data_IF_623858401757
#
_entry.id   IF_623858401757
#
_cell.length_a   1.000
_cell.length_b   1.000
_cell.length_c   1.000
_cell.angle_alpha   90.00
_cell.angle_beta   90.00
_cell.angle_gamma   90.00
#
_symmetry.space_group_name_H-M   'P 1'
#
loop_
_entity.id
_entity.type
_entity.pdbx_description
1 polymer ?
#
# COMPACT_ATOMS: atom_id res chain seq x y z
N UNK A 1 6.63 -18.71 -12.51
CA UNK A 1 6.17 -18.29 -11.32
C UNK A 1 7.79 -17.89 -10.68
N UNK A 2 8.10 -16.68 -10.31
CA UNK A 2 8.95 -15.96 -9.38
C UNK A 2 8.60 -16.11 -7.66
N UNK A 3 9.86 -17.10 -7.20
CA UNK A 3 10.06 -17.35 -6.16
C UNK A 3 10.63 -16.28 -4.83
N UNK A 4 11.69 -15.20 -5.98
CA UNK A 4 12.47 -14.03 -4.99
C UNK A 4 12.08 -12.92 -5.81
N UNK A 5 12.36 -11.49 -4.94
CA UNK A 5 12.50 -9.73 -5.42
C UNK A 5 13.75 -10.14 -6.27
N UNK A 6 15.29 -11.15 -6.22
CA UNK A 6 16.17 -11.27 -6.51
C UNK A 6 15.74 -11.75 -8.43
N UNK A 7 15.08 -12.74 -8.46
CA UNK A 7 15.48 -13.69 -9.54
C UNK A 7 14.70 -12.39 -10.57
N UNK A 8 13.32 -12.08 -10.52
CA UNK A 8 12.59 -11.39 -11.51
C UNK A 8 13.12 -9.44 -11.52
N UNK A 9 14.10 -9.03 -10.53
CA UNK A 9 15.16 -7.86 -10.83
C UNK A 9 16.33 -8.19 -11.55
N UNK A 10 16.92 -9.63 -10.82
CA UNK A 10 18.12 -10.01 -12.42
C UNK A 10 17.45 -9.99 -13.80
N UNK A 11 16.00 -10.66 -14.21
CA UNK A 11 15.63 -10.97 -15.34
C UNK A 11 15.21 -9.97 -15.87
N UNK A 12 14.91 -8.89 -15.36
CA UNK A 12 14.15 -7.72 -15.61
C UNK A 12 15.44 -6.94 -16.23
N UNK A 13 16.84 -6.95 -15.67
CA UNK A 13 18.22 -6.21 -15.89
C UNK A 13 18.72 -6.82 -17.42
N UNK A 14 19.08 -7.91 -16.73
CA UNK A 14 19.11 -9.05 -18.30
C UNK A 14 18.48 -8.90 -19.52
N UNK A 15 17.17 -8.60 -19.53
CA UNK A 15 16.39 -8.45 -20.45
C UNK A 15 15.85 -7.06 -20.75
N UNK A 16 16.85 -6.28 -20.63
CA UNK A 16 15.80 -4.36 -20.40
C UNK A 16 14.50 -4.44 -20.38
N UNK A 17 13.62 -5.60 -19.72
CA UNK A 17 12.20 -5.39 -19.98
C UNK A 17 11.61 -4.47 -18.35
N UNK A 18 10.94 -3.67 -18.07
CA UNK A 18 10.06 -3.33 -17.06
C UNK A 18 9.41 -4.25 -16.10
N UNK A 19 9.28 -4.27 -14.94
CA UNK A 19 8.77 -5.38 -13.69
C UNK A 19 7.35 -5.51 -14.08
N UNK A 20 6.44 -4.17 -14.79
CA UNK A 20 5.74 -4.55 -15.10
C UNK A 20 5.05 -5.29 -16.10
N UNK A 21 6.34 -5.47 -17.42
CA UNK A 21 5.97 -5.96 -18.38
C UNK A 21 6.47 -8.24 -18.16
N UNK A 22 7.72 -8.06 -16.77
CA UNK A 22 7.88 -9.28 -16.06
C UNK A 22 6.61 -10.14 -15.88
N UNK A 23 5.85 -9.09 -14.64
CA UNK A 23 4.29 -9.36 -13.95
C UNK A 23 3.22 -9.68 -15.30
N UNK A 24 2.94 -9.00 -16.41
CA UNK A 24 1.76 -8.95 -17.32
C UNK A 24 2.43 -10.72 -18.09
N UNK A 25 3.91 -10.62 -18.21
CA UNK A 25 4.00 -11.92 -19.08
C UNK A 25 3.80 -13.31 -17.78
N UNK A 26 3.67 -13.20 -16.39
CA UNK A 26 3.67 -14.38 -15.47
C UNK A 26 2.26 -14.65 -15.64
N UNK A 27 1.19 -13.58 -15.69
CA UNK A 27 -0.25 -13.49 -15.21
C UNK A 27 -0.70 -14.71 -16.46
N UNK A 28 -0.09 -13.47 -17.67
CA UNK A 28 -0.34 -14.21 -18.36
C UNK A 28 -0.54 -15.94 -18.61
N UNK A 29 1.14 -16.60 -18.46
CA UNK A 29 1.46 -17.79 -18.58
C UNK A 29 0.85 -18.38 -17.65
N UNK A 30 0.38 -17.93 -16.39
CA UNK A 30 -0.43 -18.63 -15.15
C UNK A 30 -1.54 -18.38 -15.27
N UNK A 31 -2.56 -17.51 -15.66
CA UNK A 31 -4.00 -17.71 -15.69
C UNK A 31 -4.31 -18.11 -17.57
N UNK A 32 -3.55 -18.11 -18.49
CA UNK A 32 -3.91 -18.80 -19.54
C UNK A 32 -4.69 -17.45 -20.40
N UNK A 33 -4.96 -16.12 -20.00
CA UNK A 33 -5.20 -14.89 -20.39
C UNK A 33 -4.70 -14.21 -21.30
N UNK A 34 -5.37 -13.60 -22.40
CA UNK A 34 -4.74 -12.83 -23.18
C UNK A 34 -4.27 -11.60 -22.75
N UNK A 35 -3.52 -10.58 -23.25
CA UNK A 35 -2.74 -9.40 -22.84
C UNK A 35 -3.75 -8.54 -22.58
N UNK A 36 -5.19 -8.63 -23.60
CA UNK A 36 -5.91 -7.04 -23.60
C UNK A 36 -7.12 -7.70 -22.38
N UNK A 37 -7.68 -9.24 -22.15
CA UNK A 37 -8.23 -9.68 -20.83
C UNK A 37 -7.38 -9.25 -19.43
N UNK A 38 -6.10 -9.49 -19.20
CA UNK A 38 -5.08 -8.88 -18.15
C UNK A 38 -5.29 -7.94 -17.96
N UNK A 39 -4.79 -7.35 -19.07
CA UNK A 39 -4.98 -5.30 -19.11
C UNK A 39 -6.28 -4.69 -18.87
N UNK A 40 -7.01 -5.22 -19.73
CA UNK A 40 -8.74 -4.52 -18.81
C UNK A 40 -9.27 -4.64 -17.32
N UNK A 41 -8.55 -5.96 -16.95
CA UNK A 41 -9.16 -6.41 -15.84
C UNK A 41 -8.20 -5.39 -14.73
N UNK A 42 -6.95 -5.00 -15.19
CA UNK A 42 -6.31 -4.46 -13.76
C UNK A 42 -6.64 -2.56 -14.28
N UNK A 43 -6.93 -2.54 -15.33
CA UNK A 43 -7.68 -1.04 -15.99
C UNK A 43 -9.00 -1.06 -15.10
N UNK A 44 -10.12 -1.91 -14.95
CA UNK A 44 -10.76 -1.89 -14.13
C UNK A 44 -10.68 -1.87 -12.55
N UNK A 45 -9.36 -2.71 -12.16
CA UNK A 45 -8.99 -2.30 -10.82
C UNK A 45 -8.55 -0.96 -10.61
N UNK A 46 -8.07 -0.02 -11.22
CA UNK A 46 -7.71 1.37 -11.23
C UNK A 46 -8.64 2.29 -11.22
N UNK A 47 -9.60 1.89 -12.16
CA UNK A 47 -11.21 2.79 -12.02
C UNK A 47 -11.88 2.32 -10.51
N UNK A 48 -11.88 1.07 -9.93
CA UNK A 48 -12.19 0.62 -8.73
C UNK A 48 -11.45 2.21 -7.68
N UNK A 49 -10.26 1.91 -8.02
CA UNK A 49 -9.20 2.70 -6.96
C UNK A 49 -9.83 4.33 -6.94
N UNK A 50 -9.64 4.40 -8.26
CA UNK A 50 -9.96 6.09 -8.19
C UNK A 50 -11.36 6.56 -8.18
N UNK A 51 -12.60 5.56 -7.80
CA UNK A 51 -14.18 6.00 -7.64
C UNK A 51 -14.08 6.04 -6.35
N UNK A 52 -12.81 4.77 -5.24
CA UNK A 52 -13.40 4.98 -3.85
C UNK A 52 -12.23 6.57 -3.30
N UNK A 53 -11.14 6.79 -3.97
CA UNK A 53 -10.59 8.05 -3.49
C UNK A 53 -11.24 9.45 -3.81
N UNK A 54 -12.38 9.21 -4.70
CA UNK A 54 -12.95 10.35 -5.67
C UNK A 54 -14.17 10.48 -4.57
N UNK A 55 -14.80 9.00 -4.19
CA UNK A 55 -15.95 9.13 -3.24
C UNK A 55 -15.60 9.51 -1.79
N UNK A 56 -14.51 9.53 -1.58
CA UNK A 56 -14.41 9.80 0.08
C UNK A 56 -14.18 11.24 0.00
N UNK A 57 -13.84 12.05 -1.00
CA UNK A 57 -13.51 13.65 -1.19
C UNK A 57 -14.97 14.11 -1.40
N UNK A 58 -16.07 13.92 -1.46
CA UNK A 58 -17.37 14.12 -2.34
C UNK A 58 -17.49 14.90 -1.14
N UNK A 59 -18.71 15.71 -0.70
CA UNK A 59 -19.61 16.55 0.21
C UNK A 59 -19.19 17.03 1.58
N UNK A 60 -19.49 16.27 2.18
CA UNK A 60 -18.83 15.70 3.61
C UNK A 60 -17.66 14.91 3.80
N UNK A 61 -17.74 13.78 2.36
CA UNK A 61 -16.57 12.82 2.97
C UNK A 61 -18.05 11.51 2.87
N UNK A 62 -17.46 10.22 3.50
CA UNK A 62 -18.19 9.02 3.86
C UNK A 62 -17.60 8.71 5.24
N UNK A 63 -18.44 8.08 5.97
CA UNK A 63 -18.46 8.04 7.56
C UNK A 63 -19.08 6.09 7.15
N UNK A 64 -18.05 5.53 8.78
CA UNK A 64 -18.79 4.29 8.82
C UNK A 64 -19.80 4.03 9.53
N UNK A 65 -20.32 2.89 9.59
CA UNK A 65 -21.62 2.57 10.00
C UNK A 65 -21.43 2.52 11.88
N UNK A 66 -20.28 2.40 12.25
CA UNK A 66 -19.85 2.82 13.57
C UNK A 66 -19.91 4.48 14.33
N UNK A 67 -19.87 4.81 12.99
CA UNK A 67 -19.45 6.24 13.58
C UNK A 67 -17.80 6.56 13.89
N UNK A 68 -16.93 5.61 14.28
CA UNK A 68 -15.51 5.46 15.04
C UNK A 68 -14.33 6.22 13.75
N UNK A 69 -15.21 6.34 12.32
CA UNK A 69 -14.56 7.07 11.34
C UNK A 69 -14.99 7.49 10.15
N UNK A 70 -14.50 8.73 9.49
CA UNK A 70 -14.80 9.13 8.29
C UNK A 70 -14.77 10.90 7.89
N UNK A 71 -15.37 11.13 7.06
CA UNK A 71 -14.66 12.67 6.75
C UNK A 71 -13.50 13.28 6.92
N UNK A 72 -12.55 12.34 7.25
CA UNK A 72 -11.19 13.11 7.44
C UNK A 72 -10.89 13.49 6.02
N UNK A 73 -10.70 12.92 5.54
CA UNK A 73 -10.28 12.69 3.66
C UNK A 73 -10.69 14.45 3.04
N UNK A 74 -11.81 14.55 3.28
CA UNK A 74 -12.78 15.31 3.13
C UNK A 74 -11.99 16.83 3.82
N UNK A 75 -12.03 16.75 4.86
CA UNK A 75 -11.56 17.52 5.60
C UNK A 75 -9.73 17.75 5.28
N UNK A 76 -9.08 17.04 4.94
CA UNK A 76 -7.63 16.88 4.38
C UNK A 76 -7.89 17.81 2.94
N UNK A 77 -8.62 17.20 1.77
CA UNK A 77 -9.13 18.37 0.75
C UNK A 77 -9.17 19.96 1.12
N UNK A 78 -9.79 19.93 2.17
CA UNK A 78 -10.50 21.94 2.62
C UNK A 78 -8.54 22.07 3.05
N UNK A 79 -8.21 21.41 3.74
CA UNK A 79 -6.76 22.04 4.64
C UNK A 79 -5.95 22.54 3.47
N UNK A 80 -5.42 21.01 2.02
CA UNK A 80 -4.47 21.16 1.02
C UNK A 80 -4.94 22.71 0.08
N UNK A 81 -6.19 22.70 -0.04
CA UNK A 81 -6.64 24.20 -0.68
C UNK A 81 -6.59 25.30 0.10
N UNK A 82 -6.03 25.47 1.24
CA UNK A 82 -5.49 26.35 1.81
C UNK A 82 -4.12 26.73 1.71
N UNK A 83 -3.22 25.91 1.15
CA UNK A 83 -1.96 25.66 0.76
C UNK A 83 -1.20 26.13 1.79
N UNK A 84 -1.63 25.76 3.29
CA UNK A 84 -0.83 26.14 4.39
C UNK A 84 -0.34 24.32 5.01
N UNK A 85 0.24 23.63 4.24
CA UNK A 85 0.68 22.03 4.13
C UNK A 85 2.06 21.66 4.94
N UNK A 86 2.49 21.44 6.15
CA UNK A 86 3.96 21.29 6.36
C UNK A 86 4.55 20.26 5.70
N UNK A 87 4.13 19.31 4.88
CA UNK A 87 4.81 18.15 4.38
C UNK A 87 4.65 18.68 2.87
N UNK A 88 4.04 19.64 2.28
CA UNK A 88 3.71 19.70 0.71
C UNK A 88 3.10 18.99 0.43
N UNK A 89 2.20 19.63 -0.80
CA UNK A 89 1.03 19.13 -1.43
C UNK A 89 0.62 17.83 -1.76
N UNK A 90 2.34 17.39 -2.54
CA UNK A 90 1.86 16.16 -2.92
C UNK A 90 2.09 14.86 -1.89
N UNK A 91 2.67 15.33 -0.83
CA UNK A 91 2.81 14.00 0.55
C UNK A 91 1.55 14.22 0.89
N UNK A 92 0.85 15.81 0.92
CA UNK A 92 -0.74 15.41 1.23
C UNK A 92 -2.02 15.21 0.80
N UNK A 93 -1.48 14.84 -0.66
CA UNK A 93 -2.19 14.03 -2.01
C UNK A 93 -2.47 12.58 -1.59
N UNK A 94 -0.94 12.16 -1.56
CA UNK A 94 -0.92 10.85 -1.00
C UNK A 94 -1.69 10.00 0.02
N UNK A 95 -1.47 11.32 1.40
CA UNK A 95 -2.15 10.98 2.78
C UNK A 95 -3.55 11.29 2.56
N UNK A 96 -4.50 11.86 2.08
CA UNK A 96 -5.35 12.16 1.64
C UNK A 96 -6.41 11.13 0.88
N UNK A 97 -5.69 10.57 -0.41
CA UNK A 97 -6.27 9.53 -0.59
C UNK A 97 -5.88 8.11 -0.22
N UNK A 98 -4.57 7.67 0.77
CA UNK A 98 -4.88 6.62 1.58
C UNK A 98 -6.00 6.67 2.08
N UNK A 99 -5.80 8.18 3.31
CA UNK A 99 -7.21 7.92 4.36
C UNK A 99 -8.30 7.83 3.84
N UNK A 100 -8.43 8.37 2.48
CA UNK A 100 -10.25 8.13 2.18
C UNK A 100 -10.47 6.85 1.36
N UNK A 101 -9.47 6.30 0.40
CA UNK A 101 -9.81 4.79 0.71
C UNK A 101 -10.10 4.15 1.31
N UNK A 102 -9.40 4.20 2.20
CA UNK A 102 -9.88 3.45 3.79
C UNK A 102 -10.98 3.47 4.55
N UNK A 103 -11.44 4.90 4.43
CA UNK A 103 -12.40 6.02 4.76
C UNK A 103 -13.83 4.87 3.83
N UNK A 104 -13.81 4.39 2.83
CA UNK A 104 -14.34 3.63 2.27
C UNK A 104 -14.38 2.68 1.85
N UNK A 105 -13.61 2.21 2.36
CA UNK A 105 -14.00 0.20 3.25
C UNK A 105 -14.57 0.45 4.35
N UNK A 106 -14.11 1.62 5.24
CA UNK A 106 -14.68 1.31 6.74
C UNK A 106 -15.94 1.57 6.50
N UNK A 107 -16.48 2.04 5.19
CA UNK A 107 -17.97 2.88 4.89
C UNK A 107 -18.66 1.71 4.43
N UNK A 108 -17.95 0.52 4.32
CA UNK A 108 -18.84 -0.75 3.33
C UNK A 108 -19.26 -0.80 2.23
N UNK A 109 -17.73 0.27 1.23
CA UNK A 109 -17.80 0.52 0.17
C UNK A 109 -16.79 -0.15 -0.79
N UNK A 110 -16.36 -0.11 -1.99
CA UNK A 110 -16.10 -1.09 -2.74
C UNK A 110 -14.53 -0.62 -2.78
N UNK A 111 -13.44 -1.50 -2.92
CA UNK A 111 -11.94 -1.08 -2.84
C UNK A 111 -11.11 -2.68 -3.31
N UNK A 112 -10.15 -2.22 -3.65
CA UNK A 112 -9.23 -2.93 -4.07
C UNK A 112 -8.24 -3.41 -2.99
N UNK A 113 -7.77 -4.93 -2.77
CA UNK A 113 -7.25 -5.42 -1.75
C UNK A 113 -5.79 -5.05 -1.95
N UNK A 114 -5.09 -4.24 -1.41
CA UNK A 114 -3.43 -4.20 -1.72
C UNK A 114 -2.48 -4.10 -0.83
N UNK A 115 -2.20 -5.74 -0.13
CA UNK A 115 -2.07 -6.59 -0.55
C UNK A 115 -3.61 -7.53 0.24
N UNK A 116 -4.22 -6.57 1.42
CA UNK A 116 -5.28 -6.76 2.14
C UNK A 116 -6.13 -5.32 1.86
N UNK A 117 -7.90 -5.94 2.22
CA UNK A 117 -8.52 -4.88 2.76
C UNK A 117 -7.94 -3.42 3.61
N UNK A 118 -7.68 -3.86 4.48
CA UNK A 118 -6.81 -3.13 5.58
C UNK A 118 -5.90 -2.49 5.17
N UNK A 119 -4.91 -2.74 3.82
CA UNK A 119 -4.11 -1.81 3.63
C UNK A 119 -4.57 -1.25 1.93
N UNK A 120 -5.65 -0.89 1.96
CA UNK A 120 -6.06 -0.85 0.60
C UNK A 120 -5.60 0.62 0.43
N UNK A 121 -5.79 1.25 1.15
CA UNK A 121 -5.63 2.92 0.95
C UNK A 121 -4.48 3.09 0.18
N UNK A 122 -3.04 2.53 0.65
CA UNK A 122 -1.51 2.84 0.10
C UNK A 122 -1.46 2.83 -1.12
N UNK A 123 -1.87 1.85 -1.64
CA UNK A 123 -1.44 1.92 -3.26
C UNK A 123 -2.28 2.91 -4.27
N UNK A 124 -3.34 3.14 -3.82
CA UNK A 124 -3.96 4.05 -4.59
C UNK A 124 -3.91 5.71 -3.80
N UNK A 125 -3.20 5.91 -2.51
CA UNK A 125 -2.55 6.80 -1.87
C UNK A 125 -1.43 7.76 -2.91
N UNK A 126 -0.71 6.65 -3.31
CA UNK A 126 0.88 6.75 -3.48
C UNK A 126 0.54 7.28 -5.16
N UNK A 127 -0.18 6.26 -5.80
CA UNK A 127 -0.66 6.58 -7.39
C UNK A 127 -1.48 7.79 -7.66
N UNK A 128 -2.09 8.51 -6.50
CA UNK A 128 -3.00 9.34 -6.52
C UNK A 128 -2.20 10.75 -6.52
N UNK A 129 -0.76 10.87 -5.76
CA UNK A 129 0.08 11.79 -5.62
C UNK A 129 0.83 11.92 -6.77
N UNK A 130 1.69 10.69 -7.36
CA UNK A 130 2.18 10.86 -8.21
C UNK A 130 1.69 11.05 -9.66
N UNK A 131 0.76 10.35 -10.00
CA UNK A 131 0.42 10.41 -11.14
C UNK A 131 0.18 11.76 -12.08
N UNK A 132 -0.12 13.19 -10.76
CA UNK A 132 0.04 14.39 -11.42
C UNK A 132 0.94 14.76 -11.38
N UNK A 133 2.48 14.55 -10.80
CA UNK A 133 3.39 14.97 -10.76
C UNK A 133 4.09 14.74 -11.72
N UNK A 134 3.94 13.19 -12.32
CA UNK A 134 5.09 12.55 -13.15
C UNK A 134 3.93 12.92 -14.51
N UNK A 135 3.02 13.48 -14.93
CA UNK A 135 1.78 13.62 -15.67
C UNK A 135 1.52 12.22 -16.10
N UNK A 136 1.06 10.81 -15.43
CA UNK A 136 1.42 9.76 -15.56
C UNK A 136 -0.03 9.26 -16.94
N UNK A 137 0.39 8.58 -18.00
CA UNK A 137 -0.73 8.53 -18.64
C UNK A 137 -1.78 7.17 -18.32
N UNK A 138 -2.77 6.79 -18.71
CA UNK A 138 -3.83 5.83 -18.25
C UNK A 138 -2.95 4.24 -18.08
N UNK A 139 -2.37 4.34 -19.42
CA UNK A 139 -1.36 3.08 -19.32
C UNK A 139 -0.25 2.76 -18.20
N UNK A 140 0.78 4.26 -17.99
CA UNK A 140 1.34 4.17 -16.63
C UNK A 140 0.84 3.71 -15.32
N UNK A 141 -0.24 4.30 -15.30
CA UNK A 141 -0.56 4.00 -14.06
C UNK A 141 -1.64 2.48 -14.00
N UNK A 142 -1.57 1.98 -15.02
CA UNK A 142 -1.95 0.55 -14.54
C UNK A 142 -0.79 -0.57 -14.84
N UNK A 143 0.26 0.51 -15.16
CA UNK A 143 1.85 -0.21 -15.32
C UNK A 143 2.08 -0.39 -13.90
N UNK A 144 2.17 0.81 -13.31
CA UNK A 144 2.26 0.82 -11.57
C UNK A 144 1.49 0.04 -11.18
N UNK A 145 0.41 -0.77 -10.85
CA UNK A 145 -0.30 -1.68 -10.60
C UNK A 145 0.29 -3.11 -10.93
N UNK A 146 0.80 -3.28 -12.17
CA UNK A 146 1.55 -4.29 -12.38
C UNK A 146 3.29 -5.15 -11.66
N UNK A 147 3.54 -3.51 -11.78
CA UNK A 147 4.83 -3.27 -10.88
C UNK A 147 4.60 -3.65 -9.20
N UNK A 148 3.48 -3.16 -8.85
CA UNK A 148 3.55 -3.18 -7.17
C UNK A 148 3.03 -5.13 -7.40
N UNK A 149 1.58 -5.43 -7.62
CA UNK A 149 1.90 -6.54 -7.93
C UNK A 149 2.62 -7.67 -8.08
N UNK A 150 3.91 -7.74 -8.51
CA UNK A 150 4.65 -8.35 -8.92
C UNK A 150 5.20 -8.90 -7.53
N UNK A 151 6.11 -7.79 -6.86
CA UNK A 151 6.44 -7.62 -5.69
C UNK A 151 5.67 -8.04 -4.34
N UNK A 152 4.08 -7.80 -4.26
CA UNK A 152 3.47 -8.11 -3.13
C UNK A 152 2.97 -10.20 -3.64
N UNK A 153 2.97 -10.27 -5.40
CA UNK A 153 3.05 -11.59 -5.01
C UNK A 153 4.09 -12.51 -4.42
N UNK A 154 5.39 -11.91 -4.96
CA UNK A 154 6.53 -12.84 -4.16
C UNK A 154 6.37 -12.71 -2.85
N UNK A 155 5.73 -11.50 -2.20
CA UNK A 155 6.21 -11.35 -0.67
C UNK A 155 4.60 -12.57 -0.27
N UNK A 156 4.01 -12.41 -0.22
CA UNK A 156 2.76 -13.28 -0.24
C UNK A 156 2.94 -14.45 -0.58
N UNK A 157 3.98 -15.28 -1.61
CA UNK A 157 4.45 -16.71 -1.70
C UNK A 157 5.54 -16.77 -0.34
N UNK A 158 6.64 -15.88 0.15
CA UNK A 158 6.93 -16.04 0.99
C UNK A 158 7.10 -15.50 2.35
N UNK A 159 6.11 -14.76 2.47
CA UNK A 159 5.52 -14.41 4.39
C UNK A 159 3.95 -14.43 4.42
N UNK A 160 4.05 -14.02 5.49
CA UNK A 160 2.49 -13.94 5.98
C UNK A 160 2.15 -12.24 5.21
N UNK A 161 1.28 -11.75 4.98
CA UNK A 161 0.58 -10.74 4.38
C UNK A 161 -1.11 -10.12 5.26
N UNK A 162 -1.39 -11.42 6.11
CA UNK A 162 -2.50 -10.98 6.73
C UNK A 162 -2.19 -10.11 8.55
N UNK A 163 -3.00 -9.32 8.68
CA UNK A 163 -2.78 -8.54 10.06
C UNK A 163 -2.74 -9.34 11.30
N UNK A 164 -4.03 -10.52 11.47
CA UNK A 164 -3.89 -11.09 12.15
C UNK A 164 -2.77 -12.13 12.53
N UNK A 165 -2.19 -13.05 11.21
CA UNK A 165 -1.01 -13.32 11.22
C UNK A 165 0.57 -12.80 11.65
N UNK A 166 0.79 -11.69 10.91
CA UNK A 166 2.11 -11.27 10.81
C UNK A 166 1.99 -9.77 11.65
N UNK A 167 0.79 -9.04 11.81
CA UNK A 167 0.53 -7.54 12.50
C UNK A 167 0.86 -6.93 11.36
N UNK A 168 -0.04 -5.29 11.39
CA UNK A 168 0.07 -4.64 10.57
C UNK A 168 1.34 -4.26 9.38
N UNK A 169 2.70 -4.77 10.15
CA UNK A 169 3.62 -4.82 9.30
C UNK A 169 3.85 -5.46 7.89
N UNK A 170 3.24 -6.38 8.06
CA UNK A 170 2.62 -7.77 7.18
C UNK A 170 1.64 -7.20 6.17
N UNK A 171 0.49 -5.84 6.28
CA UNK A 171 -0.43 -5.14 5.47
C UNK A 171 0.20 -4.13 5.06
N UNK A 172 0.14 -3.00 5.97
CA UNK A 172 0.74 -1.63 5.63
C UNK A 172 1.97 -1.61 5.74
N UNK A 173 2.67 -2.25 6.15
CA UNK A 173 4.37 -2.77 5.56
C UNK A 173 4.32 -3.37 3.93
N UNK A 174 3.95 -4.34 4.03
CA UNK A 174 3.81 -4.70 2.44
C UNK A 174 2.96 -3.92 1.74
N UNK A 175 2.03 -3.44 1.66
CA UNK A 175 1.62 -1.97 0.36
C UNK A 175 2.05 -1.09 0.69
N UNK A 176 3.07 -0.20 1.50
CA UNK A 176 3.75 0.14 1.37
C UNK A 176 5.03 0.30 0.57
N UNK A 177 5.85 -1.09 0.47
CA UNK A 177 6.85 -1.59 0.02
C UNK A 177 6.45 -1.50 -1.68
N UNK A 178 5.34 -1.93 -1.54
CA UNK A 178 4.49 -2.36 -3.17
C UNK A 178 4.58 -1.18 -3.79
N UNK A 179 3.73 -0.27 -3.20
CA UNK A 179 3.71 1.39 -3.67
C UNK A 179 5.14 1.85 -3.91
N UNK A 180 6.22 1.37 -3.04
CA UNK A 180 7.43 2.36 -2.90
C UNK A 180 8.28 2.33 -4.53
N UNK A 181 8.33 0.62 -4.75
CA UNK A 181 8.86 -0.10 -5.82
C UNK A 181 8.23 0.47 -7.17
N UNK A 182 7.28 0.35 -7.50
CA UNK A 182 6.06 1.09 -8.06
C UNK A 182 6.36 2.62 -8.52
N UNK A 183 6.13 3.32 -7.27
CA UNK A 183 6.62 4.72 -7.63
C UNK A 183 8.30 4.79 -8.22
N UNK A 184 8.97 4.24 -8.31
CA UNK A 184 10.37 4.05 -8.96
C UNK A 184 10.27 3.62 -10.33
N UNK A 185 9.56 2.52 -10.56
CA UNK A 185 9.49 2.29 -12.38
C UNK A 185 8.84 3.12 -12.60
N UNK A 186 7.49 3.66 -12.43
CA UNK A 186 6.82 4.74 -12.64
C UNK A 186 8.19 6.00 -13.10
N UNK A 187 8.80 6.84 -11.86
CA UNK A 187 9.33 8.17 -12.43
C UNK A 187 10.85 7.42 -13.10
N UNK A 188 10.71 6.27 -13.47
CA UNK A 188 11.78 5.92 -14.71
C UNK A 188 13.80 5.57 -14.06
N UNK A 189 13.16 4.74 -12.65
CA UNK A 189 14.38 4.18 -11.72
C UNK A 189 14.75 2.72 -12.45
N UNK A 190 15.18 2.04 -12.18
CA UNK A 190 15.80 1.05 -12.71
C UNK A 190 15.15 0.11 -11.91
N UNK A 191 15.13 -1.20 -12.45
CA UNK A 191 14.70 -2.71 -11.58
C UNK A 191 15.26 -2.52 -10.43
N UNK A 192 16.73 -2.21 -10.07
CA UNK A 192 17.36 -2.28 -8.85
C UNK A 192 16.75 -1.57 -8.27
N UNK A 193 16.88 -0.12 -8.60
CA UNK A 193 16.18 0.62 -7.31
C UNK A 193 14.92 0.53 -6.75
N UNK A 194 14.17 -0.06 -7.74
CA UNK A 194 12.68 -0.29 -7.23
C UNK A 194 12.81 -1.43 -5.95
N UNK A 195 14.08 -2.12 -6.41
CA UNK A 195 14.13 -3.26 -5.10
C UNK A 195 14.50 -2.90 -4.04
N UNK A 196 15.47 -1.67 -3.72
CA UNK A 196 16.08 -0.70 -3.06
C UNK A 196 15.07 -0.04 -2.29
N UNK A 197 14.03 0.43 -2.90
CA UNK A 197 13.15 1.03 -2.55
C UNK A 197 11.73 0.05 -1.68
N UNK A 198 11.72 -0.82 -2.33
CA UNK A 198 11.04 -2.10 -1.83
C UNK A 198 11.40 -2.42 -0.29
N UNK A 199 13.03 -2.61 -0.13
CA UNK A 199 13.47 -3.19 1.02
C UNK A 199 13.37 -1.73 2.59
N UNK A 200 13.94 -0.71 1.58
CA UNK A 200 13.86 0.46 2.92
C UNK A 200 12.78 0.71 3.49
N UNK A 201 11.37 0.64 2.21
CA UNK A 201 9.70 1.10 2.93
C UNK A 201 9.31 0.05 3.48
N UNK A 202 9.57 -1.55 3.84
CA UNK A 202 9.27 -2.76 4.19
C UNK A 202 10.17 -2.63 5.63
N UNK A 203 11.35 -2.56 5.58
CA UNK A 203 12.22 -2.43 6.94
C UNK A 203 12.09 -1.30 7.66
N UNK A 204 11.49 0.07 7.54
CA UNK A 204 11.01 1.01 7.92
C UNK A 204 9.47 0.57 8.93
N UNK A 205 8.79 -0.01 8.35
CA UNK A 205 7.50 -0.41 9.00
C UNK A 205 7.62 -2.31 9.93
N UNK A 206 8.96 -2.63 9.88
CA UNK A 206 9.17 -4.12 10.96
C UNK A 206 9.17 -3.55 12.38
N UNK A 207 7.62 -4.50 12.99
CA UNK A 207 7.61 -4.45 14.23
C UNK A 207 5.87 -3.75 14.60
N UNK A 208 5.50 -3.15 13.17
CA UNK A 208 4.36 -2.65 13.25
C UNK A 208 3.24 -3.55 13.49
N UNK A 209 2.63 -3.40 14.91
CA UNK A 209 1.71 -4.41 15.82
C UNK A 209 0.23 -4.27 15.09
N UNK A 210 -0.58 -5.15 15.21
CA UNK A 210 -2.28 -5.12 15.02
C UNK A 210 -3.01 -5.73 15.90
N UNK A 211 -3.64 -4.08 16.32
CA UNK A 211 -5.19 -4.44 17.05
C UNK A 211 -6.02 -3.26 17.34
N UNK A 212 -7.04 -3.63 16.45
CA UNK A 212 -7.77 -2.41 15.83
C UNK A 212 -8.84 -2.62 16.59
N UNK A 213 -9.42 -1.47 17.17
CA UNK A 213 -10.71 -1.16 18.25
C UNK A 213 -11.84 -2.19 17.71
N UNK A 214 -12.15 -3.29 18.62
CA UNK A 214 -13.19 -4.30 18.25
C UNK A 214 -12.68 -4.95 17.05
N UNK A 215 -11.67 -5.29 17.03
CA UNK A 215 -11.25 -5.75 15.79
C UNK A 215 -11.59 -5.56 14.13
N UNK A 216 -12.24 -4.11 14.16
CA UNK A 216 -12.52 -3.44 13.22
C UNK A 216 -11.71 -3.18 12.35
N UNK A 217 -11.79 -2.96 10.87
CA UNK A 217 -10.62 -2.08 9.90
C UNK A 217 -11.13 -0.99 10.14
N UNK A 218 -11.14 0.23 11.17
CA UNK A 218 -11.09 1.64 11.27
C UNK A 218 -10.14 2.09 11.46
N UNK A 219 -9.94 1.90 13.15
CA UNK A 219 -8.89 2.73 14.52
C UNK A 219 -7.87 1.48 14.62
N UNK A 220 -6.86 1.25 14.16
CA UNK A 220 -5.98 2.73 13.73
C UNK A 220 -5.89 2.65 12.27
N UNK A 221 -6.11 1.69 11.24
CA UNK A 221 -5.94 1.14 10.29
C UNK A 221 -6.12 2.24 8.92
N UNK A 222 -7.27 3.18 8.73
CA UNK A 222 -7.94 3.97 8.59
C UNK A 222 -6.24 5.02 8.16
N UNK A 223 -5.82 5.27 9.13
CA UNK A 223 -4.91 6.43 9.59
C UNK A 223 -3.04 5.72 9.02
N UNK A 224 -3.46 4.38 9.49
CA UNK A 224 -2.25 3.96 9.19
C UNK A 224 -1.79 3.63 7.99
N UNK A 225 -2.36 3.61 6.78
CA UNK A 225 -2.54 3.46 5.45
C UNK A 225 -1.49 5.32 4.65
N UNK A 226 -1.93 5.98 5.84
CA UNK A 226 -1.37 7.48 5.58
C UNK A 226 -0.10 7.33 5.58
N UNK A 227 0.19 6.93 6.99
CA UNK A 227 1.99 6.19 7.16
C UNK A 227 2.53 5.32 6.14
N UNK A 228 1.83 4.37 5.50
CA UNK A 228 2.09 3.71 4.05
C UNK A 228 2.85 4.45 3.18
N UNK A 229 1.85 5.26 2.91
CA UNK A 229 1.68 6.25 1.77
C UNK A 229 3.24 7.06 1.41
N UNK A 230 3.28 7.55 2.95
CA UNK A 230 4.43 8.55 3.00
C UNK A 230 5.68 8.05 3.01
N UNK A 231 5.38 6.99 3.92
CA UNK A 231 6.71 5.88 4.22
C UNK A 231 7.42 5.69 2.14
N UNK A 232 6.17 5.16 1.38
CA UNK A 232 6.41 4.70 0.58
C UNK A 232 7.08 5.59 -0.89
N UNK A 233 6.88 6.97 -0.58
CA UNK A 233 7.45 7.97 -1.18
C UNK A 233 8.18 8.46 -0.65
N UNK A 234 8.99 8.50 0.46
CA UNK A 234 10.26 8.60 1.11
C UNK A 234 11.15 7.13 0.51
N UNK A 235 11.10 6.20 0.47
CA UNK A 235 11.84 5.09 0.44
C UNK A 235 12.00 4.90 -1.03
N UNK A 236 10.69 5.61 -1.85
CA UNK A 236 11.01 5.76 -3.41
C UNK A 236 11.99 6.81 -3.84
N UNK A 237 12.10 8.49 -3.04
CA UNK A 237 12.97 9.76 -3.39
C UNK A 237 14.40 8.73 -3.17
N UNK A 238 14.75 7.98 -1.63
CA UNK A 238 15.70 7.37 -1.38
C UNK A 238 16.60 6.63 -2.33
N UNK A 239 15.54 5.96 -2.80
CA UNK A 239 16.21 4.99 -3.77
C UNK A 239 16.59 5.78 -5.32
N UNK A 240 15.31 6.58 -5.75
CA UNK A 240 15.51 7.12 -6.92
C UNK A 240 17.48 8.24 -6.60
N UNK A 241 17.53 8.70 -5.45
CA UNK A 241 18.52 9.40 -5.24
C UNK A 241 20.18 8.35 -5.36
N UNK A 242 20.07 7.54 -5.03
CA UNK A 242 20.57 6.27 -5.70
C UNK A 242 21.69 6.01 -4.22
N UNK A 243 20.32 5.84 -2.90
CA UNK A 243 20.85 4.91 -1.76
C UNK A 243 20.49 3.71 -1.83
N UNK A 244 21.27 3.02 -1.06
CA UNK A 244 21.33 1.51 -1.20
C UNK A 244 21.10 0.79 0.06
N UNK A 245 19.77 0.23 0.28
CA UNK A 245 19.45 -0.64 1.29
C UNK A 245 21.06 -1.67 1.28
N UNK A 246 21.44 -1.91 2.52
CA UNK A 246 22.83 -2.78 3.08
C UNK A 246 21.85 -4.29 2.68
N UNK A 247 20.33 -4.37 3.40
CA UNK A 247 19.39 -5.90 3.82
C UNK A 247 18.87 -5.89 1.98
N UNK A 248 19.13 -7.08 1.52
CA UNK A 248 18.68 -7.29 0.19
C UNK A 248 17.16 -7.61 0.79
N UNK A 249 16.20 -7.27 -0.66
CA UNK A 249 14.83 -7.31 -0.73
C UNK A 249 14.12 -8.63 0.40
N UNK A 250 14.36 -10.07 -0.28
CA UNK A 250 14.09 -10.59 0.23
C UNK A 250 14.29 -11.22 1.69
N UNK A 251 15.62 -10.89 2.03
CA UNK A 251 15.88 -10.70 3.45
C UNK A 251 15.01 -10.29 4.56
N UNK A 252 14.51 -8.47 3.75
CA UNK A 252 13.58 -8.20 4.65
C UNK A 252 12.32 -8.76 4.43
N UNK A 253 12.02 -9.35 3.80
CA UNK A 253 10.67 -10.10 3.76
C UNK A 253 10.82 -10.99 4.89
N UNK A 254 11.84 -11.64 4.32
CA UNK A 254 12.26 -13.16 5.75
C UNK A 254 12.24 -12.46 6.95
N UNK A 255 12.38 -11.52 7.32
CA UNK A 255 12.80 -10.58 8.54
C UNK A 255 11.31 -10.44 9.03
N UNK A 256 10.80 -9.99 8.33
CA UNK A 256 9.28 -9.79 8.64
C UNK A 256 8.06 -10.61 9.09
N UNK A 257 8.25 -11.69 8.15
CA UNK A 257 8.03 -13.47 8.78
C UNK A 257 8.28 -13.99 9.74
N UNK A 258 9.81 -13.47 10.23
CA UNK A 258 10.33 -13.60 11.41
C UNK A 258 9.32 -13.19 12.88
N UNK A 259 9.46 -11.73 12.38
CA UNK A 259 9.12 -10.68 13.36
C UNK A 259 7.25 -11.12 13.70
N UNK A 260 6.55 -11.50 12.55
CA UNK A 260 5.49 -11.36 12.51
C UNK A 260 5.11 -12.88 14.00
N UNK A 261 5.87 -13.92 13.49
CA UNK A 261 6.07 -15.07 13.98
C UNK A 261 5.83 -15.11 15.83
N UNK A 262 6.45 -13.82 16.03
CA UNK A 262 7.34 -13.37 17.39
C UNK A 262 6.06 -12.15 18.27
N UNK A 263 5.52 -11.85 17.06
CA UNK A 263 4.49 -10.73 17.88
C UNK A 263 3.54 -11.22 19.01
N UNK A 264 3.05 -11.21 19.94
CA UNK A 264 2.35 -11.80 20.51
C UNK A 264 1.01 -11.59 20.24
N UNK A 265 -0.46 -13.23 20.60
CA UNK A 265 -1.09 -12.99 20.20
C UNK A 265 -2.18 -11.54 20.43
N UNK A 266 -2.42 -10.95 21.22
CA UNK A 266 -3.06 -9.98 21.81
C UNK A 266 -3.03 -8.32 21.03
N UNK A 267 -1.68 -8.61 19.93
CA UNK A 267 -1.13 -7.58 18.95
C UNK A 267 -1.17 -7.92 17.51
N UNK A 268 -2.03 -9.27 17.06
CA UNK A 268 -2.55 -9.66 15.98
C UNK A 268 -3.74 -9.38 16.02
N UNK A 269 -4.62 -8.17 15.64
CA UNK A 269 -5.82 -8.10 15.65
C UNK A 269 -6.99 -8.79 16.33
N UNK A 270 -6.73 -9.12 17.44
CA UNK A 270 -7.56 -9.49 18.64
C UNK A 270 -8.64 -8.29 19.28
N UNK A 271 -7.92 -6.90 19.11
CA UNK A 271 -8.40 -5.96 20.51
C UNK A 271 -8.51 -6.20 21.92
N UNK A 272 -7.30 -6.80 22.28
CA UNK A 272 -7.11 -7.25 23.74
C UNK A 272 -5.71 -6.50 24.03
N UNK A 273 -4.67 -6.28 22.98
CA UNK A 273 -3.22 -5.79 23.58
C UNK A 273 -3.10 -4.55 23.66
N UNK A 274 -3.05 -3.40 23.09
CA UNK A 274 -3.44 -2.12 22.42
C UNK A 274 -4.25 -1.68 23.43
N UNK A 275 -4.39 -0.65 24.20
CA UNK A 275 -5.22 0.15 25.32
C UNK A 275 -6.29 1.05 24.31
N UNK A 276 -6.45 0.70 23.46
CA UNK A 276 -7.90 1.13 22.37
C UNK A 276 -8.65 0.32 22.83
N UNK A 277 -8.36 -0.92 23.21
CA UNK A 277 -10.32 -1.46 23.90
C UNK A 277 -10.87 -0.44 24.39
N UNK A 278 -10.44 -0.05 25.39
CA UNK A 278 -10.75 1.21 26.81
C UNK A 278 -11.94 2.34 25.85
N UNK A 279 -11.28 2.36 24.43
CA UNK A 279 -12.07 2.93 23.48
C UNK A 279 -13.74 2.44 22.96
N UNK A 280 -13.84 1.42 22.91
CA UNK A 280 -14.51 0.55 22.62
C UNK A 280 -15.79 0.35 23.64
N UNK A 281 -15.44 0.57 24.95
CA UNK A 281 -16.05 0.46 26.05
C UNK A 281 -16.85 1.38 26.59
N UNK A 282 -17.29 2.32 26.52
CA UNK A 282 -18.39 3.19 27.21
C UNK A 282 -18.16 3.25 28.36
N UNK A 283 -17.15 3.64 29.34
CA UNK A 283 -17.03 3.90 30.73
C UNK A 283 -18.12 3.81 31.41
N UNK A 284 -18.83 2.69 31.46
CA UNK A 284 -19.78 2.44 32.75
C UNK A 284 -19.35 3.29 33.88
N UNK A 285 -20.00 4.80 33.93
CA UNK A 285 -20.16 5.37 35.12
C UNK A 285 -21.83 5.43 35.52
#
# INVERSE_FOLDING_TARGET
MYLSIEEFIDKAEKTGKKISDLMIEQEMERSQKSYEEIWTQMGQNLDVMDAAVKRSQEGAGVFSPTGLTGGDAARLKKYRAAGKTLSGDLMMSAVQAALGTNEVNAAMGVVCATPTAGASGTLPGVLTAIKNTLNLTRDQQIRFLFTSSLFGMVTANNAMIAGAVGGCQAEVGSASAMAAAAAVEAAGGTPRQSSEAFAMALGNLLGLVCDPVAGLVEIPCVKRNTVGAGNALIAADMALAGIVNKIPADEVVEAMNKVGRQLPRELRETGLGLSLIHISEPTRH
#
